data_IF_593043035405
#
_entry.id   IF_593043035405
#
_cell.length_a   1.000
_cell.length_b   1.000
_cell.length_c   1.000
_cell.angle_alpha   90.00
_cell.angle_beta   90.00
_cell.angle_gamma   90.00
#
_symmetry.space_group_name_H-M   'P 1'
#
loop_
_entity.id
_entity.type
_entity.pdbx_description
1 polymer ?
#
# COMPACT_ATOMS: atom_id res chain seq x y z
N UNK A 1 -8.19 -5.58 9.38
CA UNK A 1 -7.79 -6.85 9.56
C UNK A 1 -6.52 -6.87 10.44
N UNK A 2 -6.13 -7.49 11.40
CA UNK A 2 -5.07 -7.54 12.04
C UNK A 2 -4.48 -9.01 12.40
N UNK A 3 -2.94 -8.44 12.36
CA UNK A 3 -1.15 -9.16 11.69
C UNK A 3 -0.65 -9.22 13.09
N UNK A 4 -0.18 -9.98 13.71
CA UNK A 4 0.61 -10.33 14.73
C UNK A 4 1.98 -10.63 14.91
N UNK A 5 3.03 -9.61 15.44
CA UNK A 5 4.70 -10.31 14.37
C UNK A 5 5.70 -10.32 16.15
N UNK A 6 5.90 -11.38 16.44
CA UNK A 6 6.94 -11.63 17.72
C UNK A 6 8.14 -10.89 17.35
N UNK A 7 8.74 -10.25 18.32
CA UNK A 7 9.62 -9.22 18.20
C UNK A 7 10.76 -10.10 18.92
N UNK A 8 10.77 -11.24 18.41
CA UNK A 8 12.10 -11.93 18.74
C UNK A 8 12.53 -12.43 17.20
N UNK A 9 11.46 -12.60 16.32
CA UNK A 9 12.06 -12.41 14.68
C UNK A 9 11.72 -11.15 14.07
N UNK A 10 11.01 -9.99 14.41
CA UNK A 10 10.92 -9.20 13.72
C UNK A 10 11.27 -7.42 14.02
N UNK A 11 11.55 -6.77 13.64
CA UNK A 11 11.41 -5.61 13.54
C UNK A 11 10.66 -4.84 12.84
N UNK A 12 10.29 -3.21 13.21
CA UNK A 12 9.58 -2.67 12.87
C UNK A 12 10.07 -2.07 11.44
N UNK A 13 11.02 -2.06 11.07
CA UNK A 13 11.48 -1.58 9.81
C UNK A 13 11.30 -3.42 8.78
N UNK A 14 11.87 -4.30 9.38
CA UNK A 14 11.57 -5.13 8.43
C UNK A 14 10.03 -5.20 8.11
N UNK A 15 9.13 -5.42 9.17
CA UNK A 15 7.31 -4.90 8.75
C UNK A 15 7.41 -4.08 7.98
N UNK A 16 7.42 -2.99 8.18
CA UNK A 16 7.14 -1.82 7.19
C UNK A 16 7.52 -1.93 5.69
N UNK A 17 8.77 -2.86 6.08
CA UNK A 17 9.59 -2.95 4.15
C UNK A 17 8.58 -4.04 3.57
N UNK A 18 7.71 -4.97 4.24
CA UNK A 18 7.47 -5.93 4.10
C UNK A 18 5.92 -5.25 2.96
N UNK A 19 5.74 -4.39 3.83
CA UNK A 19 4.11 -3.37 3.09
C UNK A 19 4.54 -2.21 2.36
N UNK A 20 5.75 -1.74 2.39
CA UNK A 20 6.12 -0.68 1.71
C UNK A 20 6.59 -0.90 0.32
N UNK A 21 7.19 -1.99 0.58
CA UNK A 21 8.33 -2.23 -0.85
C UNK A 21 7.55 -2.88 -1.85
N UNK A 22 7.76 -2.47 -3.31
CA UNK A 22 7.22 -2.64 -4.39
C UNK A 22 7.56 -3.98 -4.70
N UNK A 23 8.75 -4.05 -4.72
CA UNK A 23 9.61 -5.95 -4.27
C UNK A 23 8.79 -7.15 -3.84
N UNK A 24 8.53 -6.45 -2.43
CA UNK A 24 7.90 -7.57 -1.21
C UNK A 24 6.48 -7.62 -1.76
N UNK A 25 5.45 -6.28 -2.08
CA UNK A 25 4.08 -6.58 -2.70
C UNK A 25 3.79 -7.55 -4.08
N UNK A 26 4.80 -7.41 -4.65
CA UNK A 26 4.68 -8.38 -5.74
C UNK A 26 5.04 -9.47 -5.50
N UNK A 27 5.90 -10.16 -4.60
CA UNK A 27 6.73 -11.65 -4.10
C UNK A 27 5.26 -12.38 -3.05
N UNK A 28 4.20 -11.52 -2.60
CA UNK A 28 3.63 -11.88 -1.57
C UNK A 28 1.89 -11.75 -2.24
N UNK A 29 1.77 -11.25 -3.24
CA UNK A 29 0.35 -10.71 -3.63
C UNK A 29 0.54 -11.60 -5.15
N UNK A 30 0.18 -12.19 -5.44
CA UNK A 30 -0.01 -12.91 -7.25
C UNK A 30 -0.74 -11.93 -8.11
N UNK A 31 -1.58 -10.99 -7.42
CA UNK A 31 -2.87 -10.48 -8.50
C UNK A 31 -2.14 -8.93 -8.78
N UNK A 32 -1.03 -8.55 -8.17
CA UNK A 32 0.04 -7.46 -8.80
C UNK A 32 0.13 -7.45 -10.11
N UNK A 33 -0.11 -7.01 -10.74
CA UNK A 33 0.87 -6.96 -12.30
C UNK A 33 1.63 -6.41 -12.61
N UNK A 34 1.49 -5.03 -11.69
CA UNK A 34 2.78 -4.49 -11.73
C UNK A 34 2.46 -2.86 -10.44
N UNK A 35 3.70 -2.76 -9.94
CA UNK A 35 4.00 -1.76 -8.95
C UNK A 35 4.67 -1.00 -9.22
N UNK A 36 4.81 0.47 -9.35
CA UNK A 36 5.51 1.47 -9.58
C UNK A 36 5.61 2.91 -8.40
N UNK A 37 6.45 3.08 -8.01
CA UNK A 37 6.67 4.20 -7.06
C UNK A 37 7.38 5.46 -8.40
N UNK A 38 6.25 6.10 -9.28
CA UNK A 38 6.43 7.37 -9.88
C UNK A 38 6.85 8.42 -9.49
N UNK A 39 7.06 8.98 -8.26
CA UNK A 39 7.39 9.90 -7.60
C UNK A 39 8.41 9.96 -6.58
N UNK A 40 8.86 10.24 -5.54
CA UNK A 40 9.39 10.21 -4.38
C UNK A 40 9.09 11.86 -4.16
N UNK A 41 8.53 12.15 -2.31
CA UNK A 41 8.62 13.26 -2.41
C UNK A 41 8.79 13.18 -0.71
N UNK A 42 10.42 13.28 -0.30
CA UNK A 42 11.21 12.92 0.66
C UNK A 42 10.96 14.18 1.72
N UNK A 43 10.36 15.10 1.46
CA UNK A 43 10.58 16.38 2.62
C UNK A 43 9.15 16.34 3.67
N UNK A 44 8.07 14.72 2.51
CA UNK A 44 6.72 14.87 3.07
C UNK A 44 6.82 13.00 3.75
N UNK A 45 8.03 12.69 3.50
CA UNK A 45 7.63 11.51 3.73
C UNK A 45 6.35 10.74 2.70
N UNK A 46 6.84 10.95 1.90
CA UNK A 46 5.23 10.51 0.98
C UNK A 46 6.06 10.08 -0.61
N UNK A 47 5.08 8.96 -1.12
CA UNK A 47 5.63 8.85 -2.83
C UNK A 47 4.09 8.79 -3.54
N UNK A 48 4.22 9.03 -4.92
CA UNK A 48 3.17 8.64 -5.46
C UNK A 48 3.66 7.63 -6.14
N UNK A 49 2.66 6.37 -5.83
CA UNK A 49 2.36 5.45 -6.13
C UNK A 49 1.17 4.79 -7.66
N UNK A 50 2.00 3.92 -8.52
CA UNK A 50 0.64 3.07 -9.16
C UNK A 50 0.53 1.84 -9.26
N UNK A 51 -0.42 1.49 -9.16
CA UNK A 51 -0.57 -0.13 -8.66
C UNK A 51 -1.29 -0.58 -10.24
N UNK A 52 -1.49 -1.50 -10.34
CA UNK A 52 -2.10 -2.56 -11.46
C UNK A 52 -2.15 -4.22 -10.81
N UNK A 53 -3.53 -4.29 -10.99
CA UNK A 53 -4.00 -5.61 -10.66
C UNK A 53 -4.60 -6.15 -12.04
N UNK A 54 -4.20 -7.64 -11.99
CA UNK A 54 -4.45 -8.38 -12.77
C UNK A 54 -6.27 -8.20 -13.03
N UNK A 55 -6.74 -8.48 -14.02
CA UNK A 55 -8.21 -9.37 -14.18
C UNK A 55 -8.16 -10.62 -13.54
N UNK A 56 -9.74 -10.48 -12.29
CA UNK A 56 -10.34 -11.58 -11.84
C UNK A 56 -10.10 -12.96 -12.82
N UNK A 57 -10.31 -12.88 -14.06
CA UNK A 57 -10.88 -13.93 -15.05
C UNK A 57 -11.09 -12.78 -16.13
N UNK A 58 -11.30 -13.96 -17.54
CA UNK A 58 -11.79 -13.13 -19.20
C UNK A 58 -12.47 -12.27 -19.15
N UNK A 59 -13.44 -12.11 -18.27
CA UNK A 59 -14.66 -11.52 -18.29
C UNK A 59 -14.30 -10.07 -17.70
N UNK A 60 -13.40 -10.04 -16.73
CA UNK A 60 -13.22 -8.46 -15.93
C UNK A 60 -12.14 -7.73 -16.81
N UNK A 61 -11.98 -6.90 -16.44
CA UNK A 61 -10.49 -5.65 -16.49
C UNK A 61 -10.27 -5.46 -15.40
N UNK A 62 -8.73 -5.30 -16.51
CA UNK A 62 -7.24 -4.67 -14.96
C UNK A 62 -8.28 -3.59 -14.29
N UNK A 63 -7.52 -3.69 -13.33
CA UNK A 63 -7.87 -2.39 -12.09
C UNK A 63 -6.19 -1.57 -12.25
N UNK A 64 -6.29 -0.15 -12.65
CA UNK A 64 -5.19 0.38 -11.72
C UNK A 64 -5.47 1.25 -10.97
N UNK A 65 -4.63 1.69 -9.61
CA UNK A 65 -5.04 2.71 -8.91
C UNK A 65 -3.75 3.39 -9.03
N UNK A 66 -3.70 4.75 -8.58
CA UNK A 66 -3.03 5.81 -8.29
C UNK A 66 -3.41 6.62 -6.72
N UNK A 67 -2.34 6.66 -5.90
CA UNK A 67 -2.33 6.97 -4.90
C UNK A 67 -1.10 7.87 -4.35
N UNK A 68 -1.59 8.46 -3.15
CA UNK A 68 -0.40 9.41 -2.54
C UNK A 68 -0.32 7.88 -1.33
N UNK A 69 1.09 7.21 -0.77
CA UNK A 69 1.38 6.66 0.47
C UNK A 69 2.15 7.71 0.88
N UNK A 70 1.87 7.71 1.99
CA UNK A 70 2.21 8.91 3.17
C UNK A 70 2.64 8.04 4.33
N UNK A 71 3.44 7.93 4.88
CA UNK A 71 4.23 7.30 6.41
C UNK A 71 4.94 8.02 7.55
N UNK A 72 4.40 8.22 8.33
CA UNK A 72 4.68 9.13 9.86
C UNK A 72 4.64 7.93 11.42
N UNK A 73 5.20 8.87 12.18
CA UNK A 73 5.49 8.19 13.33
C UNK A 73 5.11 9.00 14.07
N UNK A 74 3.39 8.34 15.10
CA UNK A 74 3.27 9.05 16.22
C UNK A 74 3.55 8.34 17.93
N UNK A 75 4.59 8.96 18.37
CA UNK A 75 5.01 8.43 19.75
C UNK A 75 5.68 6.41 19.05
N UNK A 76 5.78 5.78 19.90
CA UNK A 76 6.04 4.41 19.38
C UNK A 76 5.20 3.55 18.23
N UNK A 77 4.38 4.61 17.49
CA UNK A 77 2.91 4.07 16.71
C UNK A 77 3.98 4.21 15.19
N UNK A 78 3.77 3.39 14.08
CA UNK A 78 3.95 3.93 12.68
C UNK A 78 2.74 4.08 11.80
N UNK A 79 2.52 4.69 11.29
CA UNK A 79 1.37 4.55 10.41
C UNK A 79 1.82 5.09 9.09
N UNK A 80 0.86 4.11 7.77
CA UNK A 80 0.81 4.53 6.54
C UNK A 80 -0.32 4.58 6.12
N UNK A 81 -0.45 5.79 5.16
CA UNK A 81 -2.01 6.23 4.44
C UNK A 81 -1.32 6.07 2.88
N UNK A 82 -2.45 5.43 2.08
CA UNK A 82 -2.38 5.19 1.12
C UNK A 82 -3.67 5.80 0.79
N UNK A 83 -3.70 6.96 -0.34
CA UNK A 83 -5.01 7.63 -0.77
C UNK A 83 -5.18 7.63 -2.08
N UNK A 84 -6.37 7.47 -3.00
CA UNK A 84 -6.20 7.82 -4.05
C UNK A 84 -6.11 8.90 -4.65
N UNK A 85 -5.54 9.66 -5.48
CA UNK A 85 -5.90 10.79 -6.04
C UNK A 85 -6.01 10.84 -7.43
N UNK A 86 -6.43 12.14 -8.06
CA UNK A 86 -6.47 12.45 -9.78
C UNK A 86 -4.80 12.53 -9.84
N UNK A 87 -4.10 12.26 -10.89
CA UNK A 87 -3.12 12.86 -11.62
C UNK A 87 -3.28 12.87 -13.15
N UNK A 88 -3.12 14.00 -13.65
CA UNK A 88 -3.07 14.42 -15.22
C UNK A 88 -2.01 13.43 -15.96
N UNK A 89 -0.91 13.18 -15.52
CA UNK A 89 0.09 12.61 -16.34
C UNK A 89 -0.07 11.00 -15.80
N UNK A 90 -1.18 10.37 -15.42
CA UNK A 90 -1.52 9.22 -15.13
C UNK A 90 -3.14 8.95 -15.60
N UNK A 91 -3.87 9.46 -16.64
CA UNK A 91 -5.34 9.63 -17.26
C UNK A 91 -5.59 8.34 -17.19
N UNK A 92 -6.62 7.78 -16.41
CA UNK A 92 -7.80 6.76 -16.71
C UNK A 92 -7.64 5.92 -18.39
N UNK A 93 -7.28 4.42 -18.42
CA UNK A 93 -6.93 4.28 -19.76
C UNK A 93 -8.12 3.44 -20.05
N UNK A 94 -8.84 3.69 -21.37
CA UNK A 94 -10.28 3.09 -21.80
C UNK A 94 -10.21 1.46 -21.82
N UNK A 95 -9.23 1.21 -21.23
CA UNK A 95 -8.99 -0.78 -21.81
C UNK A 95 -9.37 -1.02 -19.71
N UNK A 96 -8.46 -0.31 -18.96
CA UNK A 96 -8.50 -0.68 -17.45
C UNK A 96 -8.93 0.25 -16.78
N UNK A 97 -10.04 0.07 -15.98
CA UNK A 97 -10.43 0.62 -15.20
C UNK A 97 -9.87 0.94 -13.86
N UNK A 98 -10.24 1.96 -13.63
CA UNK A 98 -9.47 3.38 -12.24
C UNK A 98 -10.28 3.10 -11.46
N UNK A 99 -9.91 2.58 -10.48
CA UNK A 99 -10.15 1.77 -9.02
C UNK A 99 -9.67 2.99 -7.85
N UNK A 100 -10.44 3.39 -6.48
CA UNK A 100 -9.63 4.14 -5.87
C UNK A 100 -9.27 3.63 -4.11
N UNK A 101 -8.67 3.31 -3.78
CA UNK A 101 -8.72 2.99 -2.17
C UNK A 101 -8.27 4.51 -1.40
N UNK A 102 -8.77 3.77 -0.39
CA UNK A 102 -7.74 4.47 0.90
C UNK A 102 -7.50 3.27 1.99
N UNK A 103 -6.30 2.96 2.78
CA UNK A 103 -5.91 2.75 3.03
C UNK A 103 -5.14 2.79 4.17
N UNK A 104 -5.56 2.45 5.75
CA UNK A 104 -4.81 2.91 6.98
C UNK A 104 -4.23 2.02 7.41
N UNK A 105 -3.10 1.63 7.44
CA UNK A 105 -1.71 0.98 8.29
C UNK A 105 -1.59 1.58 9.33
N UNK A 106 -2.00 0.90 10.67
CA UNK A 106 -1.27 1.31 12.19
C UNK A 106 -0.43 0.15 12.37
N UNK A 107 0.56 0.45 12.60
CA UNK A 107 1.99 -0.71 13.38
C UNK A 107 1.97 0.13 15.01
N UNK A 108 1.75 -0.83 15.85
CA UNK A 108 1.23 -1.01 17.25
C UNK A 108 2.78 -1.54 17.92
N UNK A 109 3.85 -0.69 18.74
CA UNK A 109 4.58 -1.76 19.47
C UNK A 109 3.89 -2.03 20.62
N UNK A 110 3.64 -3.28 20.83
CA UNK A 110 3.47 -4.00 22.30
C UNK A 110 4.53 -4.43 23.17
N UNK A 111 4.30 -5.19 24.08
CA UNK A 111 5.76 -5.05 25.20
C UNK A 111 6.32 -6.68 24.31
N UNK A 112 5.40 -7.47 23.78
CA UNK A 112 6.40 -8.77 23.69
C UNK A 112 6.08 -8.43 21.51
N UNK A 113 5.54 -8.10 21.02
CA UNK A 113 5.02 -8.30 20.16
C UNK A 113 4.66 -6.60 19.05
N UNK A 114 4.47 -6.84 17.97
CA UNK A 114 4.01 -5.70 17.18
C UNK A 114 2.77 -6.57 16.08
N UNK A 115 1.99 -5.31 16.44
CA UNK A 115 0.40 -5.71 16.12
C UNK A 115 0.29 -4.50 14.52
N UNK A 116 0.50 -5.24 13.40
CA UNK A 116 -0.56 -4.37 12.36
C UNK A 116 -1.59 -4.46 12.08
N UNK A 117 -2.38 -3.28 11.98
CA UNK A 117 -3.86 -3.03 12.28
C UNK A 117 -3.71 -2.79 10.70
N UNK A 118 -4.57 -3.01 9.92
CA UNK A 118 -5.40 -2.69 8.46
C UNK A 118 -6.76 -2.10 8.15
N UNK A 119 -7.15 -0.81 7.99
CA UNK A 119 -8.45 -0.68 7.69
C UNK A 119 -8.57 -0.39 6.73
N UNK A 120 -9.30 -0.77 5.20
CA UNK A 120 -9.32 -0.85 3.94
C UNK A 120 -10.68 -0.54 3.40
N UNK A 121 -10.74 0.45 2.39
CA UNK A 121 -12.22 1.23 2.18
C UNK A 121 -11.45 1.26 0.51
N UNK A 122 -12.36 0.37 -0.22
CA UNK A 122 -12.19 0.34 -2.09
C UNK A 122 -13.32 0.80 -2.43
N UNK A 123 -13.22 1.67 -3.19
CA UNK A 123 -14.63 2.10 -4.57
C UNK A 123 -14.64 2.18 -5.89
N UNK A 124 -15.33 2.22 -6.62
CA UNK A 124 -14.93 2.09 -7.97
C UNK A 124 -14.88 3.37 -8.46
#
# INVERSE_FOLDING_TARGET
MVLKFGKDNHSVDQIMSMISKVETVKELNENVQEMQVKTNIPSENSALVYLVLKPFNRLYRSRDFIFIRHVFKAGRQVYMVDKSIENTNYPPFMTIVRGQLCIVYGLFEREHEFELIADVEITN
#
